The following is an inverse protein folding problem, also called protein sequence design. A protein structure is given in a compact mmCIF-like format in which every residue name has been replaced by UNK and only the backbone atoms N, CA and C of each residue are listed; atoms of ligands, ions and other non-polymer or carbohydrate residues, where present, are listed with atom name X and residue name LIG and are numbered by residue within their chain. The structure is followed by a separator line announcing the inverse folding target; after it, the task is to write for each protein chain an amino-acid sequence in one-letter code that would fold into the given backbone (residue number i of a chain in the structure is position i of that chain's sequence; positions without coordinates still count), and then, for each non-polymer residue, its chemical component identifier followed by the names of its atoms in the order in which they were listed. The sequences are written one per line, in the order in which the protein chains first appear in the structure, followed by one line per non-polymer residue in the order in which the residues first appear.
data_IF_843709944483
#
_entry.id   IF_843709944483
#
_cell.length_a   1.000
_cell.length_b   1.000
_cell.length_c   1.000
_cell.angle_alpha   90.00
_cell.angle_beta   90.00
_cell.angle_gamma   90.00
#
_symmetry.space_group_name_H-M   'P 1'
#
loop_
_entity.id
_entity.type
_entity.pdbx_description
1 polymer ?
#
# COMPACT_ATOMS: atom_id res chain seq x y z
N UNK A 1 21.15 -6.72 -4.44
CA UNK A 1 20.38 -5.97 -5.53
C UNK A 1 18.61 -5.51 -4.96
N UNK A 2 19.07 -4.44 -5.20
CA UNK A 2 17.89 -3.27 -4.25
C UNK A 2 16.90 -3.61 -5.74
N UNK A 3 15.44 -4.09 -5.42
CA UNK A 3 14.57 -4.07 -6.20
C UNK A 3 14.07 -2.81 -7.00
N UNK A 4 13.45 -2.58 -8.51
CA UNK A 4 13.09 -1.59 -9.26
C UNK A 4 12.54 -0.99 -8.02
N UNK A 5 11.15 -1.33 -7.77
CA UNK A 5 10.40 -0.95 -5.88
C UNK A 5 10.62 -0.31 -4.98
N UNK A 6 12.29 -0.87 -5.03
CA UNK A 6 12.68 -0.38 -3.12
C UNK A 6 13.56 0.81 -3.47
N UNK A 7 13.64 1.29 -4.92
CA UNK A 7 14.30 2.42 -5.62
C UNK A 7 13.14 3.53 -5.59
N UNK A 8 12.15 3.27 -5.87
CA UNK A 8 11.36 4.02 -6.16
C UNK A 8 10.34 4.53 -4.77
N UNK A 9 10.44 3.53 -4.03
CA UNK A 9 9.76 3.59 -2.56
C UNK A 9 11.18 4.88 -1.68
N UNK A 10 12.50 4.53 -2.01
CA UNK A 10 13.15 5.43 -1.56
C UNK A 10 13.27 6.81 -2.04
N UNK A 11 12.99 7.06 -3.42
CA UNK A 11 12.39 8.25 -3.83
C UNK A 11 11.08 9.00 -3.56
N UNK A 12 10.36 8.00 -3.07
CA UNK A 12 9.35 8.72 -2.37
C UNK A 12 9.15 8.75 -1.17
N UNK A 13 9.87 8.15 -0.27
CA UNK A 13 9.98 8.55 1.25
C UNK A 13 10.89 9.80 1.30
N UNK A 14 11.69 9.94 0.43
CA UNK A 14 12.34 11.87 0.52
C UNK A 14 11.26 12.58 0.25
N UNK A 15 10.95 12.64 -0.66
CA UNK A 15 9.62 13.33 -1.42
C UNK A 15 8.61 13.59 -0.56
N UNK A 16 8.38 12.33 0.39
CA UNK A 16 7.04 12.78 1.73
C UNK A 16 7.86 13.12 2.63
N UNK A 17 8.86 13.03 2.97
CA UNK A 17 9.43 13.83 3.87
C UNK A 17 9.45 15.53 3.46
N UNK A 18 10.14 15.59 2.85
CA UNK A 18 10.08 17.04 1.89
C UNK A 18 9.01 18.24 2.00
N UNK A 19 8.16 17.40 1.24
CA UNK A 19 6.69 17.64 1.41
C UNK A 19 6.10 18.36 3.10
N UNK A 20 6.05 17.54 3.69
CA UNK A 20 5.48 17.10 5.19
C UNK A 20 6.51 18.54 5.62
N UNK A 21 7.61 18.81 5.40
CA UNK A 21 8.29 19.90 5.78
C UNK A 21 8.06 21.09 5.18
N UNK A 22 8.07 21.10 4.06
CA UNK A 22 7.12 22.40 3.30
C UNK A 22 5.48 22.59 4.01
N UNK A 23 4.82 21.57 4.34
CA UNK A 23 3.51 22.02 4.70
C UNK A 23 4.21 23.01 6.22
N UNK A 24 4.59 22.10 6.64
CA UNK A 24 4.86 22.88 7.92
C UNK A 24 5.09 24.71 8.01
N UNK A 25 6.25 24.72 6.91
CA UNK A 25 6.74 25.81 6.64
C UNK A 25 5.49 26.79 6.11
N UNK A 26 4.47 26.05 5.50
CA UNK A 26 3.49 27.13 4.22
C UNK A 26 2.61 27.63 5.62
N UNK A 27 2.21 26.96 6.89
CA UNK A 27 1.87 26.99 7.79
C UNK A 27 1.98 28.68 8.42
N UNK A 28 3.39 28.69 8.37
CA UNK A 28 4.19 29.73 9.30
C UNK A 28 4.70 31.14 8.15
N UNK A 29 4.55 30.63 7.18
CA UNK A 29 5.27 31.84 6.21
C UNK A 29 4.12 32.59 5.55
N UNK A 30 3.92 33.93 5.18
CA UNK A 30 2.95 34.93 4.28
C UNK A 30 4.51 35.61 2.65
N UNK A 31 3.25 35.71 2.06
CA UNK A 31 3.22 36.81 0.91
C UNK A 31 4.07 35.27 0.02
N UNK A 32 5.56 35.91 -0.54
CA UNK A 32 5.99 35.72 -1.67
C UNK A 32 6.59 34.38 -1.57
N UNK A 33 7.08 33.86 -0.42
CA UNK A 33 8.20 32.81 0.05
C UNK A 33 6.49 31.76 0.01
N UNK A 34 5.75 32.12 0.50
CA UNK A 34 4.25 30.54 0.78
C UNK A 34 4.24 30.79 -0.85
N UNK A 35 3.90 31.53 -1.74
CA UNK A 35 3.50 31.07 -2.63
C UNK A 35 4.59 30.24 -3.43
N UNK A 36 5.49 30.28 -3.42
CA UNK A 36 7.03 29.46 -4.00
C UNK A 36 6.75 28.13 -3.38
N UNK A 37 6.98 28.06 -2.15
CA UNK A 37 6.71 26.79 -1.03
C UNK A 37 5.31 25.77 -1.78
N UNK A 38 4.42 26.53 -2.01
CA UNK A 38 3.26 26.05 -2.49
C UNK A 38 3.21 25.20 -4.06
N UNK A 39 4.19 25.98 -4.72
CA UNK A 39 4.44 25.66 -6.22
C UNK A 39 5.31 24.47 -5.87
N UNK A 40 6.11 24.81 -5.06
CA UNK A 40 6.83 23.62 -4.96
C UNK A 40 6.36 21.71 -4.46
N UNK A 41 5.45 22.30 -3.59
CA UNK A 41 4.82 21.44 -3.26
C UNK A 41 3.74 20.65 -3.65
N UNK A 42 3.09 21.66 -4.44
CA UNK A 42 2.22 21.37 -5.76
C UNK A 42 3.39 20.18 -7.02
N UNK A 43 4.43 20.33 -7.10
CA UNK A 43 4.80 19.82 -8.22
C UNK A 43 5.25 18.76 -7.24
N UNK A 44 5.76 18.42 -6.59
CA UNK A 44 6.34 17.02 -5.63
C UNK A 44 5.43 16.32 -5.48
N UNK A 45 4.00 16.66 -4.77
CA UNK A 45 2.72 15.95 -4.98
C UNK A 45 2.81 14.98 -5.94
N UNK A 46 2.59 15.83 -7.51
CA UNK A 46 2.67 14.73 -9.13
C UNK A 46 3.45 13.95 -9.23
N UNK A 47 4.76 14.65 -8.92
CA UNK A 47 6.01 13.10 -8.72
C UNK A 47 6.34 11.95 -7.84
N UNK A 48 4.91 12.28 -6.66
CA UNK A 48 4.99 11.18 -5.45
C UNK A 48 3.90 10.40 -6.45
N UNK A 49 3.11 11.04 -7.09
CA UNK A 49 2.10 10.41 -7.63
C UNK A 49 2.29 9.41 -8.78
N UNK A 50 3.53 9.82 -9.86
CA UNK A 50 4.28 9.68 -11.10
C UNK A 50 4.97 8.18 -9.93
N UNK A 51 5.33 8.20 -9.09
CA UNK A 51 6.40 7.48 -8.36
C UNK A 51 5.31 5.93 -8.17
N UNK A 52 3.97 6.41 -7.64
CA UNK A 52 3.31 5.17 -6.69
C UNK A 52 2.99 4.23 -8.21
N UNK A 53 2.23 5.26 -9.19
CA UNK A 53 1.73 4.30 -10.44
C UNK A 53 3.05 3.41 -11.00
N UNK A 54 4.14 4.35 -10.54
CA UNK A 54 5.69 3.18 -11.30
C UNK A 54 5.60 2.08 -10.89
N UNK A 55 5.85 2.25 -8.96
CA UNK A 55 5.59 1.18 -8.23
C UNK A 55 4.07 0.22 -8.27
N UNK A 56 3.28 0.55 -8.99
CA UNK A 56 2.10 -0.21 -8.84
C UNK A 56 2.10 -0.95 -10.43
N UNK A 57 2.83 -0.82 -11.56
CA UNK A 57 2.94 -1.23 -12.53
C UNK A 57 4.12 -2.14 -12.19
N UNK A 58 5.22 -1.91 -11.58
CA UNK A 58 6.24 -3.21 -11.00
C UNK A 58 5.87 -4.42 -10.46
N UNK A 59 4.24 -3.78 -9.27
CA UNK A 59 4.26 -4.50 -8.69
C UNK A 59 3.27 -5.77 -9.48
N UNK A 60 2.53 -5.49 -10.59
CA UNK A 60 1.57 -5.87 -11.11
C UNK A 60 2.54 -6.98 -12.60
N UNK A 61 4.01 -7.15 -12.31
CA UNK A 61 4.76 -7.83 -13.04
C UNK A 61 5.27 -8.69 -11.61
N UNK A 62 4.80 -9.02 -10.84
CA UNK A 62 5.63 -9.99 -9.82
C UNK A 62 4.14 -10.90 -9.58
N UNK A 63 4.71 -12.38 -9.19
CA UNK A 63 4.08 -13.91 -8.66
C UNK A 63 4.28 -14.11 -7.16
N UNK A 64 3.37 -14.59 -7.04
CA UNK A 64 3.06 -15.11 -5.71
C UNK A 64 3.38 -14.11 -4.42
N UNK A 65 3.69 -14.66 -3.27
CA UNK A 65 2.92 -14.01 -2.23
C UNK A 65 4.01 -12.52 -2.04
N UNK A 66 5.74 -12.95 -2.80
CA UNK A 66 5.80 -11.18 -2.90
C UNK A 66 4.66 -9.72 -3.30
N UNK A 67 3.63 -10.01 -4.37
CA UNK A 67 3.22 -9.34 -4.54
C UNK A 67 2.13 -8.81 -4.05
N UNK A 68 1.56 -9.71 -3.43
CA UNK A 68 0.57 -9.66 -1.90
C UNK A 68 1.13 -8.35 -1.22
N UNK A 69 2.50 -8.75 -0.86
CA UNK A 69 2.97 -7.77 0.47
C UNK A 69 3.15 -6.40 -0.49
N UNK A 70 4.10 -6.07 -1.32
CA UNK A 70 4.14 -5.12 -1.92
C UNK A 70 2.79 -4.53 -2.10
N UNK A 71 2.29 -5.16 -2.99
CA UNK A 71 0.43 -4.28 -2.97
C UNK A 71 0.33 -3.57 -1.78
N UNK A 72 -0.25 -4.28 -0.47
CA UNK A 72 -0.25 -3.95 0.66
C UNK A 72 0.88 -2.64 0.84
N UNK A 73 2.05 -2.13 0.83
CA UNK A 73 2.50 -1.40 1.01
C UNK A 73 2.80 -0.18 -0.10
N UNK A 74 2.11 -0.72 -1.38
CA UNK A 74 1.66 0.58 -1.99
C UNK A 74 0.73 1.14 -1.99
N UNK A 75 -0.77 0.60 -1.81
CA UNK A 75 -1.98 1.36 -0.85
C UNK A 75 -1.26 1.81 0.86
N UNK A 76 -0.84 1.57 1.36
CA UNK A 76 -0.30 1.88 2.58
C UNK A 76 0.30 3.96 2.26
N UNK A 77 1.17 3.69 1.17
CA UNK A 77 1.91 4.85 0.45
C UNK A 77 0.47 5.56 -0.19
N UNK A 78 0.27 5.43 -0.78
CA UNK A 78 -1.13 6.18 -1.20
C UNK A 78 -1.69 6.60 -0.41
N UNK A 79 -2.43 5.96 0.76
CA UNK A 79 -3.21 6.33 1.66
C UNK A 79 -2.62 7.73 2.17
N UNK A 80 -1.04 7.78 2.48
CA UNK A 80 0.05 8.69 3.15
C UNK A 80 -0.02 9.88 2.48
N UNK A 81 -0.10 9.92 1.21
CA UNK A 81 -0.19 10.63 0.26
C UNK A 81 -1.36 11.82 -0.14
N UNK A 82 -2.42 10.82 0.08
CA UNK A 82 -3.91 11.49 0.48
C UNK A 82 -3.61 12.65 1.26
N UNK A 83 -3.30 11.50 3.02
CA UNK A 83 -3.05 12.94 3.61
C UNK A 83 -2.44 13.85 3.49
N UNK A 84 -1.33 13.43 3.26
CA UNK A 84 -0.56 14.72 3.13
C UNK A 84 -0.82 16.14 2.00
N UNK A 85 -1.92 15.81 0.90
CA UNK A 85 -2.02 16.37 0.07
C UNK A 85 -3.28 17.20 0.42
N UNK A 86 -4.07 16.00 1.42
CA UNK A 86 -5.44 16.72 2.33
C UNK A 86 -4.65 17.90 3.47
N UNK A 87 -3.94 17.89 3.96
CA UNK A 87 -3.16 18.54 5.23
C UNK A 87 -2.45 19.82 4.26
N UNK A 88 -1.85 19.97 3.01
CA UNK A 88 -1.40 20.66 2.04
C UNK A 88 -2.55 21.45 1.97
N UNK A 89 -3.79 21.43 1.15
CA UNK A 89 -5.06 21.89 0.87
C UNK A 89 -5.45 22.99 2.10
N UNK A 90 -5.22 22.27 3.27
CA UNK A 90 -5.27 23.31 4.64
C UNK A 90 -4.41 24.13 5.04
N UNK A 91 -3.10 23.95 4.64
CA UNK A 91 -1.96 24.80 4.49
C UNK A 91 -1.86 26.02 3.74
N UNK A 92 -2.38 25.53 2.60
CA UNK A 92 -2.48 26.54 1.60
C UNK A 92 -3.50 27.78 1.56
N UNK A 93 -4.70 26.96 2.12
CA UNK A 93 -5.52 28.35 2.75
C UNK A 93 -5.10 29.50 3.37
N UNK A 94 -5.50 30.74 3.02
CA UNK A 94 -5.23 31.79 4.05
C UNK A 94 -5.81 31.95 5.08
N UNK A 95 -4.78 31.90 6.21
CA UNK A 95 -4.98 32.28 7.43
C UNK A 95 -5.84 33.56 7.19
N UNK A 96 -7.68 33.30 7.17
CA UNK A 96 -8.23 34.20 7.64
C UNK A 96 -7.81 34.85 9.28
N UNK A 97 -7.45 36.10 8.59
CA UNK A 97 -7.23 36.55 10.08
C UNK A 97 -8.41 36.18 11.64
N UNK A 98 -7.78 35.56 11.88
CA UNK A 98 -8.22 34.79 13.89
C UNK A 98 -7.17 35.30 14.66
N UNK A 99 -6.19 36.53 13.98
CA UNK A 99 -5.25 37.16 15.23
C UNK A 99 -6.09 38.58 15.46
N UNK A 100 -6.29 38.45 16.50
CA UNK A 100 -6.63 39.74 17.50
C UNK A 100 -7.88 41.05 16.75
N UNK A 101 -8.86 40.39 17.34
CA UNK A 101 -9.71 41.69 17.89
C UNK A 101 -9.26 42.44 19.09
N UNK A 102 -8.44 43.31 18.31
CA UNK A 102 -7.85 44.79 19.07
C UNK A 102 -9.22 45.23 19.06
N UNK A 103 -9.91 45.94 19.81
CA UNK A 103 -11.03 46.68 20.01
C UNK A 103 -10.55 48.15 20.30
N UNK A 104 -9.44 48.49 19.24
CA UNK A 104 -8.92 49.79 19.17
C UNK A 104 -10.07 50.49 18.85
N UNK A 105 -10.93 51.11 20.24
CA UNK A 105 -12.19 51.90 20.54
C UNK A 105 -11.54 53.76 20.43
N UNK A 106 -11.56 54.07 18.95
CA UNK A 106 -11.57 55.34 18.16
C UNK A 106 -12.61 55.88 17.86
N UNK A 107 -13.77 56.29 18.71
CA UNK A 107 -14.98 57.03 18.34
C UNK A 107 -14.67 58.60 18.06
N UNK A 108 -14.62 58.43 16.86
CA UNK A 108 -14.54 60.39 16.02
C UNK A 108 -15.90 59.55 14.86
N UNK A 109 -16.42 61.17 14.78
CA UNK A 109 -17.59 60.83 14.41
C UNK A 109 -18.27 61.04 12.44
N UNK A 110 -17.94 60.19 12.27
CA UNK A 110 -18.00 59.73 10.64
C UNK A 110 -19.55 58.46 10.70
N UNK A 111 -20.12 58.25 11.29
CA UNK A 111 -21.33 56.92 11.70
C UNK A 111 -21.61 56.49 10.19
N UNK A 112 -22.06 57.15 9.34
CA UNK A 112 -22.98 56.23 8.39
C UNK A 112 -22.58 55.59 7.53
N UNK A 113 -21.34 56.03 6.57
CA UNK A 113 -20.55 55.59 5.88
C UNK A 113 -19.54 54.10 6.20
N UNK A 114 -19.03 54.22 7.44
CA UNK A 114 -18.18 52.93 7.91
C UNK A 114 -18.87 51.97 8.44
N UNK A 115 -20.22 52.60 9.33
CA UNK A 115 -21.30 51.42 9.62
C UNK A 115 -21.63 50.49 7.87
N UNK A 116 -22.06 51.33 6.91
CA UNK A 116 -22.27 50.59 5.66
C UNK A 116 -21.16 50.15 5.11
N UNK A 117 -19.80 50.74 5.53
CA UNK A 117 -18.86 49.68 4.99
C UNK A 117 -18.43 48.32 5.95
N UNK A 118 -18.77 48.20 7.20
CA UNK A 118 -18.60 47.28 7.77
C UNK A 118 -19.25 45.82 7.98
N UNK A 119 -20.74 46.24 7.42
CA UNK A 119 -21.91 45.33 6.99
C UNK A 119 -21.55 44.71 5.68
N UNK A 120 -20.71 45.75 4.74
CA UNK A 120 -20.39 45.18 3.38
C UNK A 120 -19.63 43.75 3.76
N UNK A 121 -18.41 44.35 4.76
CA UNK A 121 -17.53 43.66 5.16
C UNK A 121 -17.68 42.24 5.79
N UNK A 122 -18.42 42.29 6.46
CA UNK A 122 -19.15 41.31 7.23
C UNK A 122 -19.96 40.25 6.63
N UNK A 123 -20.26 41.02 5.87
CA UNK A 123 -21.54 40.26 4.40
C UNK A 123 -20.60 39.40 3.52
N UNK A 124 -19.33 39.99 2.62
CA UNK A 124 -18.38 39.35 2.25
C UNK A 124 -17.69 38.23 2.69
N UNK A 125 -17.76 38.30 4.13
CA UNK A 125 -17.10 37.59 5.06
C UNK A 125 -17.72 36.46 5.22
N UNK A 126 -18.98 36.27 5.93
CA UNK A 126 -20.16 35.17 5.63
C UNK A 126 -20.20 34.72 4.19
N UNK A 127 -20.21 35.59 3.14
CA UNK A 127 -20.48 34.43 1.76
C UNK A 127 -19.43 33.50 1.83
N UNK A 128 -17.94 34.60 1.94
CA UNK A 128 -16.73 33.38 1.95
C UNK A 128 -17.00 32.48 3.04
N UNK A 129 -17.19 32.45 3.95
CA UNK A 129 -17.01 31.57 5.37
C UNK A 129 -18.37 30.15 4.46
N UNK A 130 -19.77 30.93 3.93
CA UNK A 130 -20.54 29.96 3.60
C UNK A 130 -19.92 29.36 2.39
N UNK A 131 -19.01 29.92 1.73
CA UNK A 131 -18.48 28.90 0.33
C UNK A 131 -17.45 27.94 0.75
N UNK A 132 -16.29 28.22 1.74
CA UNK A 132 -15.62 27.17 2.10
C UNK A 132 -16.19 26.36 3.29
N UNK A 133 -17.31 26.14 4.01
CA UNK A 133 -18.51 25.48 4.73
C UNK A 133 -18.86 24.62 3.76
N UNK A 134 -19.06 25.32 2.51
CA UNK A 134 -19.88 23.84 1.57
C UNK A 134 -19.02 23.37 0.89
N UNK A 135 -17.71 23.50 0.75
CA UNK A 135 -16.64 23.10 0.18
C UNK A 135 -16.06 22.15 1.23
N UNK A 136 -15.95 22.17 2.07
CA UNK A 136 -15.85 21.14 3.33
C UNK A 136 -16.59 20.20 3.34
N UNK A 137 -17.91 20.62 3.55
CA UNK A 137 -18.86 19.37 3.57
C UNK A 137 -18.96 18.26 2.25
N UNK A 138 -18.72 18.87 0.84
CA UNK A 138 -18.43 18.20 -0.45
C UNK A 138 -17.29 17.49 -0.20
N UNK A 139 -16.40 17.93 0.60
CA UNK A 139 -15.07 16.88 0.61
C UNK A 139 -14.71 16.18 1.78
N UNK A 140 -15.67 16.47 2.92
CA UNK A 140 -16.17 15.25 3.91
C UNK A 140 -16.92 14.75 3.04
N UNK A 141 -17.81 14.59 2.17
CA UNK A 141 -18.73 13.61 1.90
C UNK A 141 -17.70 13.08 0.56
N UNK A 142 -17.14 13.22 -0.23
CA UNK A 142 -15.93 12.68 -1.27
C UNK A 142 -14.78 11.87 -0.16
N UNK A 143 -14.62 12.46 0.74
CA UNK A 143 -13.79 11.18 1.87
C UNK A 143 -14.53 10.16 2.17
N UNK A 144 -16.13 10.36 2.59
CA UNK A 144 -17.20 9.51 3.44
C UNK A 144 -17.03 8.08 2.34
N UNK A 145 -16.99 8.14 0.47
CA UNK A 145 -17.30 7.61 -0.43
C UNK A 145 -16.12 7.17 -0.65
N UNK A 146 -15.13 7.48 -0.28
CA UNK A 146 -13.76 6.74 -0.81
C UNK A 146 -13.59 5.86 0.60
N UNK A 147 -13.99 6.31 1.45
CA UNK A 147 -13.60 5.52 2.89
C UNK A 147 -14.49 3.89 2.70
N UNK A 148 -15.39 4.64 2.20
CA UNK A 148 -16.45 3.14 1.53
C UNK A 148 -15.92 2.43 1.26
N UNK A 149 -15.46 2.91 0.10
CA UNK A 149 -14.63 1.84 -1.24
C UNK A 149 -13.76 1.46 -0.65
N UNK A 150 -12.54 2.06 0.38
CA UNK A 150 -11.69 1.34 0.65
C UNK A 150 -12.03 -0.12 1.86
N UNK A 151 -13.18 -0.23 2.35
CA UNK A 151 -13.65 -0.96 3.56
C UNK A 151 -14.43 -2.05 2.55
N UNK A 152 -14.78 -1.58 1.64
CA UNK A 152 -15.71 -2.99 0.79
C UNK A 152 -15.02 -3.85 0.29
N UNK A 153 -13.26 -3.05 -0.29
CA UNK A 153 -12.13 -3.38 -0.67
C UNK A 153 -11.66 -4.59 -0.09
N UNK A 154 -11.00 -3.62 0.97
CA UNK A 154 -10.24 -4.74 2.45
C UNK A 154 -11.52 -5.55 2.92
N UNK A 155 -12.75 -5.59 3.01
CA UNK A 155 -13.87 -6.96 3.01
C UNK A 155 -13.53 -8.15 1.71
N UNK A 156 -13.70 -7.88 0.48
CA UNK A 156 -13.34 -8.46 -0.86
C UNK A 156 -11.88 -9.03 -0.87
N UNK A 157 -11.02 -8.39 -0.22
CA UNK A 157 -9.52 -8.87 0.25
C UNK A 157 -9.20 -9.97 1.51
N UNK A 158 -9.81 -9.42 2.18
CA UNK A 158 -10.25 -10.54 3.74
C UNK A 158 -11.26 -11.82 3.57
N UNK A 159 -11.91 -11.77 2.36
CA UNK A 159 -12.71 -12.96 2.16
C UNK A 159 -12.16 -13.79 0.88
N UNK A 160 -10.97 -13.51 0.01
CA UNK A 160 -10.22 -14.16 -0.79
C UNK A 160 -9.31 -14.64 -0.03
N UNK A 161 -8.44 -13.88 1.16
CA UNK A 161 -7.39 -14.45 1.64
C UNK A 161 -8.59 -15.79 3.00
N UNK A 162 -9.20 -15.83 3.27
CA UNK A 162 -9.86 -16.58 3.80
C UNK A 162 -10.49 -17.93 2.60
N UNK A 163 -10.96 -17.48 1.36
CA UNK A 163 -10.70 -19.10 0.49
C UNK A 163 -9.46 -19.49 0.24
N UNK A 164 -8.23 -18.88 -0.23
CA UNK A 164 -7.61 -19.36 -0.16
C UNK A 164 -6.94 -20.16 0.73
N UNK A 165 -6.89 -19.24 2.28
CA UNK A 165 -6.26 -20.37 3.37
C UNK A 165 -7.63 -21.53 3.27
N UNK A 166 -8.70 -21.49 3.35
CA UNK A 166 -9.45 -22.95 3.16
C UNK A 166 -9.01 -24.02 1.85
N UNK A 167 -9.05 -22.99 0.40
CA UNK A 167 -8.76 -23.95 -0.75
C UNK A 167 -6.74 -24.66 -0.35
N UNK A 168 -5.66 -23.65 0.33
CA UNK A 168 -4.43 -24.93 0.93
C UNK A 168 -4.87 -25.93 2.29
N UNK A 169 -5.76 -25.81 2.74
CA UNK A 169 -6.03 -26.64 4.13
C UNK A 169 -7.21 -28.05 3.14
N UNK A 170 -7.65 -27.58 2.30
CA UNK A 170 -7.88 -29.04 1.47
C UNK A 170 -6.71 -29.68 0.81
N UNK A 171 -6.10 -28.79 0.21
CA UNK A 171 -4.90 -29.36 -1.00
C UNK A 171 -4.02 -30.26 0.20
N UNK A 172 -3.63 -29.66 1.82
CA UNK A 172 -2.92 -30.43 2.41
C UNK A 172 -3.35 -31.70 2.91
N UNK A 173 -5.01 -31.59 3.09
CA UNK A 173 -6.03 -33.17 3.41
C UNK A 173 -5.52 -33.83 2.16
N UNK A 174 -5.38 -33.51 0.91
CA UNK A 174 -5.27 -34.17 -0.36
C UNK A 174 -4.20 -34.82 -0.39
N UNK A 175 -2.91 -33.75 -0.27
CA UNK A 175 -1.49 -34.29 -0.40
C UNK A 175 -1.04 -35.17 0.76
N UNK A 176 -1.83 -35.27 2.52
CA UNK A 176 -1.51 -36.28 2.87
C UNK A 176 -2.34 -37.67 2.67
N UNK A 177 -3.40 -37.87 1.69
CA UNK A 177 -3.82 -38.90 1.53
C UNK A 177 -2.83 -39.65 0.52
N UNK A 178 -2.35 -38.41 -0.92
CA UNK A 178 -1.89 -38.79 -1.76
C UNK A 178 -0.40 -39.24 -1.53
N UNK A 179 -0.03 -38.68 -0.15
CA UNK A 179 1.65 -39.13 0.47
C UNK A 179 1.72 -40.89 0.78
N UNK A 180 -0.04 -41.13 1.22
CA UNK A 180 0.30 -42.53 2.10
C UNK A 180 0.02 -43.51 1.02
N UNK A 181 -0.95 -43.21 -0.21
CA UNK A 181 -0.69 -43.59 -1.50
C UNK A 181 0.74 -44.48 -2.09
N UNK A 182 1.44 -42.66 -2.31
CA UNK A 182 2.90 -43.26 -2.76
C UNK A 182 3.77 -43.56 -1.63
N UNK A 183 3.76 -43.75 -0.65
CA UNK A 183 4.56 -44.52 0.31
C UNK A 183 4.11 -45.97 0.24
N UNK A 184 3.02 -46.28 0.23
CA UNK A 184 2.62 -47.71 -0.46
C UNK A 184 2.74 -48.26 -1.88
N UNK A 185 3.41 -47.52 -2.67
CA UNK A 185 3.56 -48.14 -4.50
C UNK A 185 5.22 -48.34 -3.93
N UNK A 186 6.16 -46.61 -3.18
CA UNK A 186 7.19 -47.27 -3.48
C UNK A 186 7.70 -48.25 -2.04
N UNK A 187 7.30 -48.65 -1.23
CA UNK A 187 7.57 -49.83 -0.85
C UNK A 187 7.35 -51.33 -0.74
N UNK A 188 6.49 -51.00 -2.06
CA UNK A 188 5.63 -52.38 -3.06
C UNK A 188 7.11 -52.53 -4.12
N UNK A 189 7.64 -51.26 -4.60
CA UNK A 189 8.74 -51.58 -5.58
C UNK A 189 9.76 -51.61 -5.20
N UNK A 190 10.40 -51.66 -4.01
CA UNK A 190 11.74 -51.75 -3.14
C UNK A 190 11.71 -53.06 -2.75
N UNK A 191 10.31 -53.89 -2.43
CA UNK A 191 10.44 -55.34 -1.76
C UNK A 191 10.35 -56.25 -3.37
N UNK A 192 10.09 -56.03 -4.74
CA UNK A 192 10.33 -56.37 -6.01
C UNK A 192 11.74 -56.45 -6.24
N UNK A 193 12.15 -55.46 -6.12
CA UNK A 193 13.46 -55.19 -6.55
C UNK A 193 14.93 -55.97 -5.29
N UNK A 194 14.17 -56.01 -4.19
CA UNK A 194 14.76 -56.79 -3.27
C UNK A 194 15.07 -58.79 -3.75
N UNK A 195 13.88 -58.70 -4.12
CA UNK A 195 13.41 -60.33 -4.18
C UNK A 195 14.25 -60.41 -5.81
N UNK A 196 14.10 -60.00 -6.87
CA UNK A 196 14.78 -60.03 -7.71
C UNK A 196 16.69 -60.01 -7.55
N UNK A 197 17.11 -59.28 -6.68
CA UNK A 197 18.53 -58.95 -6.51
C UNK A 197 18.76 -60.29 -5.66
N UNK A 198 17.86 -60.96 -4.67
CA UNK A 198 18.71 -62.19 -4.37
C UNK A 198 18.18 -63.35 -5.01
N UNK A 199 17.23 -63.38 -6.22
CA UNK A 199 17.16 -64.87 -6.57
C UNK A 199 18.25 -64.76 -7.84
N UNK A 200 18.74 -63.25 -8.33
CA UNK A 200 19.94 -63.59 -9.28
C UNK A 200 21.35 -64.19 -8.18
N UNK A 201 21.55 -63.32 -6.73
CA UNK A 201 22.25 -63.40 -6.41
C UNK A 201 22.82 -65.08 -5.99
N UNK A 202 21.72 -65.75 -5.51
CA UNK A 202 21.43 -67.60 -5.95
C UNK A 202 22.06 -68.30 -7.17
N UNK A 203 21.27 -67.76 -8.28
CA UNK A 203 22.09 -67.79 -9.49
C UNK A 203 23.00 -67.93 -9.39
N UNK A 204 23.85 -67.17 -9.30
CA UNK A 204 25.49 -66.81 -8.89
C UNK A 204 26.18 -67.73 -8.17
N UNK A 205 25.95 -68.21 -7.10
CA UNK A 205 26.34 -68.81 -6.34
C UNK A 205 26.09 -70.17 -7.02
N UNK A 206 25.00 -70.85 -7.51
CA UNK A 206 25.18 -71.67 -7.76
C UNK A 206 26.10 -72.04 -9.23
N UNK A 207 25.81 -71.11 -9.68
CA UNK A 207 26.70 -71.27 -11.53
C UNK A 207 28.39 -71.42 -10.65
N UNK A 208 29.20 -70.62 -10.04
CA UNK A 208 30.55 -70.84 -9.33
C UNK A 208 30.34 -72.13 -8.53
N UNK A 209 29.49 -72.64 -7.84
CA UNK A 209 29.43 -74.08 -7.19
C UNK A 209 29.91 -74.96 -8.52
N UNK A 210 28.88 -74.69 -9.78
CA UNK A 210 28.99 -75.81 -10.43
C UNK A 210 30.43 -75.68 -11.17
N UNK A 211 31.00 -74.54 -11.63
CA UNK A 211 32.51 -74.20 -11.79
C UNK A 211 33.42 -74.77 -11.16
N UNK A 212 33.79 -74.34 -10.09
CA UNK A 212 34.18 -74.98 -9.28
C UNK A 212 34.62 -76.24 -8.72
N UNK A 213 33.42 -77.48 -8.70
CA UNK A 213 33.09 -78.79 -8.94
C UNK A 213 34.06 -78.95 -10.73
N UNK A 214 33.87 -78.82 -11.62
CA UNK A 214 33.93 -79.14 -12.94
C UNK A 214 35.15 -78.98 -13.23
N UNK A 215 36.36 -77.87 -12.43
CA UNK A 215 37.52 -78.24 -12.26
C UNK A 215 38.24 -78.81 -11.56
N UNK A 216 37.60 -79.20 -10.24
CA UNK A 216 38.09 -79.65 -9.60
C UNK A 216 38.43 -81.17 -9.80
N UNK A 217 37.21 -81.90 -10.58
CA UNK A 217 36.80 -83.28 -11.54
C UNK A 217 37.99 -82.82 -12.49
#
# INVERSE_FOLDING_TARGET
MASLVDNYEQQYAVLTADITAKIGRIRVQSGGEKRAFVQDVDRQIEEAQELLEQMELEVRGMNGTARDRLRGRVESHRAELKRLTQEFQIAKKPKDDVTEITVEESWDNNVTEDQRKRLLDASERIERSGRTLQNGYRMALETEEIGSHVLKELHEQRETIQRSRGRLRETDAELGRGSRLLSGMIFRSLQQRIILAGVALVLIIVACIVIYYSFKS
#
